data_IF_954690887049
#
_entry.id   IF_954690887049
#
_cell.length_a   1.000
_cell.length_b   1.000
_cell.length_c   1.000
_cell.angle_alpha   90.00
_cell.angle_beta   90.00
_cell.angle_gamma   90.00
#
_symmetry.space_group_name_H-M   'P 1'
#
loop_
_entity.id
_entity.type
_entity.pdbx_description
1 polymer ?
#
# COMPACT_ATOMS: atom_id res chain seq x y z
N UNK A 1 20.56 -22.17 0.32
CA UNK A 1 21.29 -22.76 1.18
C UNK A 1 20.02 -23.08 2.76
N UNK A 2 19.50 -22.49 3.39
CA UNK A 2 18.68 -22.75 4.46
C UNK A 2 17.73 -23.61 3.91
N UNK A 3 16.60 -23.56 2.91
CA UNK A 3 16.23 -24.46 2.52
C UNK A 3 16.83 -26.04 2.15
N UNK A 4 17.56 -26.22 2.25
CA UNK A 4 17.94 -27.59 1.41
C UNK A 4 18.57 -28.22 3.17
N UNK A 5 19.07 -27.84 4.00
CA UNK A 5 19.84 -27.83 5.36
C UNK A 5 18.47 -28.23 6.24
N UNK A 6 17.28 -27.40 6.52
CA UNK A 6 15.84 -27.19 7.04
C UNK A 6 14.54 -27.95 6.41
N UNK A 7 14.64 -28.55 5.68
CA UNK A 7 13.81 -29.05 4.65
C UNK A 7 12.44 -29.49 5.48
N UNK A 8 12.82 -30.03 6.57
CA UNK A 8 12.10 -30.37 7.79
C UNK A 8 11.46 -30.15 8.93
N UNK A 9 12.08 -29.03 8.95
CA UNK A 9 11.97 -28.23 10.03
C UNK A 9 11.22 -26.65 9.58
N UNK A 10 10.50 -26.24 10.55
CA UNK A 10 10.10 -25.39 10.60
C UNK A 10 10.93 -23.87 10.90
N UNK A 11 11.38 -22.55 10.08
CA UNK A 11 11.69 -21.70 10.48
C UNK A 11 11.36 -20.58 10.44
N UNK A 12 11.83 -19.84 11.49
CA UNK A 12 10.85 -18.31 11.90
C UNK A 12 12.23 -17.61 12.10
N UNK A 13 11.88 -16.78 10.91
CA UNK A 13 12.64 -15.28 10.94
C UNK A 13 12.46 -14.07 11.29
N UNK A 14 13.17 -13.58 12.47
CA UNK A 14 12.56 -12.32 13.33
C UNK A 14 13.58 -10.95 12.17
N UNK A 15 12.88 -10.04 12.42
CA UNK A 15 13.62 -8.96 11.96
C UNK A 15 12.99 -7.57 12.31
N UNK A 16 13.62 -6.28 12.81
CA UNK A 16 13.43 -5.13 12.94
C UNK A 16 13.87 -4.52 11.59
N UNK A 17 14.75 -4.77 10.91
CA UNK A 17 14.94 -4.15 9.58
C UNK A 17 13.76 -4.25 8.42
N UNK A 18 13.23 -3.50 8.27
CA UNK A 18 12.04 -3.06 7.32
C UNK A 18 12.70 -3.26 5.94
N UNK A 19 14.05 -3.09 5.39
CA UNK A 19 14.67 -3.19 4.22
C UNK A 19 15.06 -4.21 4.09
N UNK A 20 15.36 -5.62 5.24
CA UNK A 20 15.72 -6.91 4.67
C UNK A 20 14.46 -7.37 4.95
N UNK A 21 13.74 -7.18 5.36
CA UNK A 21 11.81 -7.89 5.78
C UNK A 21 11.38 -7.64 3.80
N UNK A 22 11.47 -6.27 3.41
CA UNK A 22 10.84 -6.60 2.04
C UNK A 22 11.64 -7.07 0.99
N UNK A 23 13.44 -7.36 1.31
CA UNK A 23 13.96 -7.87 0.42
C UNK A 23 13.77 -9.56 0.35
N UNK A 24 13.69 -10.24 1.82
CA UNK A 24 12.69 -11.59 1.88
C UNK A 24 11.46 -11.59 1.06
N UNK A 25 10.62 -10.65 1.24
CA UNK A 25 9.60 -11.12 0.91
C UNK A 25 9.48 -10.81 -0.86
N UNK A 26 10.26 -10.54 -1.55
CA UNK A 26 10.64 -10.47 -2.90
C UNK A 26 10.95 -11.87 -3.42
N UNK A 27 12.65 -12.39 -2.66
CA UNK A 27 13.57 -13.63 -3.29
C UNK A 27 12.69 -14.36 -2.63
N UNK A 28 12.20 -14.43 -1.73
CA UNK A 28 11.73 -15.92 -1.18
C UNK A 28 9.93 -16.48 -1.79
N UNK A 29 10.33 -17.70 -2.04
CA UNK A 29 8.97 -18.06 -2.71
C UNK A 29 7.79 -18.24 -1.92
N UNK A 30 6.90 -17.29 -1.89
CA UNK A 30 5.70 -17.11 -1.31
C UNK A 30 4.61 -19.12 -1.02
N UNK A 31 4.87 -19.70 -1.71
CA UNK A 31 4.80 -21.16 -1.75
C UNK A 31 5.75 -21.50 -0.69
N UNK A 32 6.55 -20.91 0.10
CA UNK A 32 6.94 -21.91 1.28
C UNK A 32 6.98 -20.89 2.37
N UNK A 33 7.02 -19.92 2.36
CA UNK A 33 6.94 -18.50 3.42
C UNK A 33 5.78 -17.45 3.13
N UNK A 34 5.57 -17.74 4.64
CA UNK A 34 4.74 -17.03 4.93
C UNK A 34 5.05 -15.66 6.07
N UNK A 35 4.93 -14.62 5.55
CA UNK A 35 5.14 -12.91 5.85
C UNK A 35 4.10 -12.63 6.87
N UNK A 36 4.72 -11.85 8.13
CA UNK A 36 3.64 -11.22 8.94
C UNK A 36 4.41 -9.86 9.40
N UNK A 37 3.86 -8.92 10.14
CA UNK A 37 4.66 -7.75 10.88
C UNK A 37 3.64 -7.62 11.86
N UNK A 38 4.44 -7.76 12.91
CA UNK A 38 3.86 -7.36 14.01
C UNK A 38 3.75 -5.81 14.24
N UNK A 39 2.59 -4.85 14.53
CA UNK A 39 2.19 -3.95 15.38
C UNK A 39 2.79 -3.32 16.36
N UNK A 40 2.93 -1.98 16.27
CA UNK A 40 3.69 -1.51 17.46
C UNK A 40 3.05 -1.93 18.69
N UNK A 41 3.70 -2.21 20.51
CA UNK A 41 3.12 -2.67 21.25
C UNK A 41 2.21 -1.34 21.45
N UNK A 42 1.11 -1.68 21.92
CA UNK A 42 0.55 -0.37 22.75
C UNK A 42 0.01 -0.62 23.85
N UNK A 43 -0.17 -1.56 24.22
CA UNK A 43 -1.11 -1.68 25.60
C UNK A 43 -0.51 -3.57 25.82
N UNK A 44 -0.75 -3.67 27.74
CA UNK A 44 -0.37 -5.05 28.33
C UNK A 44 -1.45 -6.00 27.47
N UNK A 45 -2.45 -5.14 27.82
CA UNK A 45 -3.78 -5.75 27.59
C UNK A 45 -4.29 -6.30 26.55
N UNK A 46 -3.56 -5.05 25.31
CA UNK A 46 -4.02 -5.75 23.80
C UNK A 46 -3.01 -6.61 23.35
N UNK A 47 -1.87 -6.95 24.25
CA UNK A 47 -0.64 -7.91 23.72
C UNK A 47 0.00 -7.76 22.35
N UNK A 48 0.92 -8.53 21.59
CA UNK A 48 1.42 -8.77 20.44
C UNK A 48 0.36 -8.89 19.38
N UNK A 49 -0.14 -7.74 18.18
CA UNK A 49 -0.73 -8.07 17.27
C UNK A 49 -0.02 -8.12 16.28
N UNK A 50 -0.80 -9.06 14.93
CA UNK A 50 -0.01 -8.94 13.85
C UNK A 50 -0.71 -7.84 12.48
N UNK A 51 0.01 -7.07 12.04
CA UNK A 51 -0.37 -6.14 10.80
C UNK A 51 -1.15 -6.85 9.78
N UNK A 52 -2.52 -7.43 9.58
CA UNK A 52 -2.37 -8.37 8.26
C UNK A 52 -1.89 -7.07 7.32
N UNK A 53 -1.53 -7.54 5.87
CA UNK A 53 -1.00 -6.99 4.96
C UNK A 53 -2.06 -5.84 4.53
N UNK A 54 -2.78 -5.30 5.04
CA UNK A 54 -4.07 -4.71 4.47
C UNK A 54 -3.62 -3.26 5.44
N UNK A 55 -3.53 -2.00 5.09
CA UNK A 55 -4.28 -0.94 6.32
C UNK A 55 -5.43 -0.81 6.83
N UNK A 56 -5.53 -0.78 7.84
CA UNK A 56 -7.02 -0.91 8.45
C UNK A 56 -7.90 -0.15 8.03
N UNK A 57 -8.14 -0.49 7.25
CA UNK A 57 -9.50 0.45 6.45
C UNK A 57 -10.34 0.26 7.32
N UNK A 58 -11.18 -0.67 7.44
CA UNK A 58 -12.07 -1.40 8.59
C UNK A 58 -12.06 -0.67 9.77
N UNK A 59 -11.36 -0.70 10.51
CA UNK A 59 -11.15 0.60 11.84
C UNK A 59 -11.32 1.57 11.50
N UNK A 60 -10.60 2.67 10.59
CA UNK A 60 -11.12 3.69 10.10
C UNK A 60 -12.35 4.25 9.83
N UNK A 61 -13.21 3.32 9.04
CA UNK A 61 -14.63 3.13 8.99
C UNK A 61 -15.27 3.15 9.74
N UNK A 62 -14.95 2.31 11.02
CA UNK A 62 -16.23 1.84 12.26
C UNK A 62 -16.01 3.57 12.85
N UNK A 63 -14.69 4.19 13.08
CA UNK A 63 -14.25 5.44 13.95
C UNK A 63 -14.76 6.64 12.94
N UNK A 64 -15.11 6.61 11.75
CA UNK A 64 -15.63 7.73 11.40
C UNK A 64 -16.75 8.18 11.50
N UNK A 65 -17.55 6.94 12.27
CA UNK A 65 -19.19 7.10 12.60
C UNK A 65 -19.34 7.97 13.75
N UNK A 66 -18.03 7.72 14.98
CA UNK A 66 -18.14 8.12 16.01
C UNK A 66 -16.76 9.60 16.26
N UNK A 67 -16.22 9.17 15.62
CA UNK A 67 -15.19 10.31 15.46
C UNK A 67 -14.37 10.60 14.56
N UNK A 68 -15.21 11.43 13.83
CA UNK A 68 -14.77 11.60 12.23
C UNK A 68 -13.55 12.56 12.06
N UNK A 69 -12.91 12.94 12.92
CA UNK A 69 -12.20 13.95 13.09
C UNK A 69 -10.68 12.95 12.72
N UNK A 70 -10.99 12.56 14.03
CA UNK A 70 -9.43 10.84 14.06
C UNK A 70 -9.57 10.24 13.64
N UNK A 71 -10.71 9.62 12.08
CA UNK A 71 -10.28 8.82 11.90
C UNK A 71 -10.09 9.71 10.50
N UNK A 72 -10.25 10.51 9.70
CA UNK A 72 -9.47 11.33 9.12
C UNK A 72 -7.81 11.55 9.40
N UNK A 73 -7.41 11.71 10.36
CA UNK A 73 -6.04 11.64 10.65
C UNK A 73 -5.16 10.33 10.84
N UNK A 74 -6.12 9.25 11.18
CA UNK A 74 -5.75 7.86 11.01
C UNK A 74 -5.31 7.24 9.72
N UNK A 75 -6.55 8.00 8.70
CA UNK A 75 -6.30 7.33 7.11
C UNK A 75 -5.64 8.35 6.79
N UNK A 76 -5.22 9.46 6.69
CA UNK A 76 -4.14 9.80 6.25
C UNK A 76 -2.78 9.34 6.56
N UNK A 77 -2.20 9.15 7.92
CA UNK A 77 -1.24 8.36 8.47
C UNK A 77 -1.31 6.76 7.60
N UNK A 78 -2.04 6.16 7.95
CA UNK A 78 -2.07 4.83 7.02
C UNK A 78 -1.60 5.35 5.33
N UNK A 79 -2.44 5.88 4.81
CA UNK A 79 -2.10 6.61 3.57
C UNK A 79 -0.57 6.51 3.21
N UNK A 80 0.05 7.95 4.06
CA UNK A 80 1.37 7.56 3.82
C UNK A 80 1.93 6.13 4.06
N UNK A 81 2.10 5.77 4.86
CA UNK A 81 2.84 4.32 4.98
C UNK A 81 2.71 3.51 3.68
N UNK A 82 1.00 3.11 3.50
CA UNK A 82 0.55 2.46 2.26
C UNK A 82 1.49 2.68 0.92
N UNK A 83 0.77 3.52 0.69
CA UNK A 83 1.87 4.64 -0.88
C UNK A 83 2.81 4.71 -0.63
N UNK A 84 3.60 4.28 0.51
CA UNK A 84 5.25 4.50 0.81
C UNK A 84 5.82 3.13 0.41
N UNK A 85 5.07 2.23 0.65
CA UNK A 85 4.98 0.68 0.15
C UNK A 85 4.73 0.69 -1.04
N UNK A 86 3.33 0.64 -1.61
CA UNK A 86 3.40 0.59 -3.18
C UNK A 86 4.63 1.22 -3.68
N UNK A 87 5.09 2.42 -4.04
CA UNK A 87 5.54 2.71 -4.63
C UNK A 87 7.28 2.47 -4.46
N UNK A 88 7.63 1.38 -3.35
CA UNK A 88 8.77 0.73 -3.30
C UNK A 88 8.71 -0.58 -4.19
N UNK A 89 7.57 -1.34 -3.99
CA UNK A 89 7.15 -2.31 -4.51
C UNK A 89 7.86 -2.40 -6.44
N UNK A 90 6.69 -1.09 -6.86
CA UNK A 90 6.02 -1.16 -7.98
C UNK A 90 7.77 -0.24 -8.74
N UNK A 91 8.65 0.09 -7.61
CA UNK A 91 9.94 1.28 -8.15
C UNK A 91 9.18 2.70 -8.87
N UNK A 92 8.49 3.42 -7.94
CA UNK A 92 7.29 4.43 -8.01
C UNK A 92 8.68 5.67 -8.42
N UNK A 93 9.27 6.49 -9.68
CA UNK A 93 9.72 7.28 -9.38
C UNK A 93 9.21 8.39 -8.80
N UNK A 94 9.55 9.39 -8.02
CA UNK A 94 8.97 10.45 -7.25
C UNK A 94 10.39 11.59 -7.69
N UNK A 95 10.13 12.29 -7.23
CA UNK A 95 11.10 13.77 -7.56
C UNK A 95 11.43 13.89 -6.27
N UNK A 96 13.14 13.95 -6.32
CA UNK A 96 13.53 14.04 -5.05
C UNK A 96 13.28 15.11 -4.46
N UNK A 97 13.34 15.56 -3.39
CA UNK A 97 13.06 16.50 -2.54
C UNK A 97 14.20 17.29 -1.69
N UNK A 98 14.40 18.02 -1.56
CA UNK A 98 15.51 18.71 -0.81
C UNK A 98 15.78 18.23 0.83
N UNK A 99 16.91 18.19 0.88
CA UNK A 99 17.11 17.43 2.81
C UNK A 99 16.28 16.42 2.97
N UNK A 100 15.67 16.42 4.25
CA UNK A 100 15.42 15.30 5.06
C UNK A 100 14.13 15.09 4.43
N UNK A 101 13.35 15.95 3.77
CA UNK A 101 11.78 15.82 2.92
C UNK A 101 11.37 14.33 2.49
N UNK A 102 12.55 13.71 2.34
CA UNK A 102 12.87 12.73 0.94
C UNK A 102 12.04 11.90 2.14
N UNK A 103 12.36 11.48 3.73
CA UNK A 103 12.30 10.62 4.42
C UNK A 103 10.24 10.77 5.40
N UNK A 104 9.83 12.18 4.66
CA UNK A 104 9.04 12.37 5.32
C UNK A 104 7.62 12.68 4.09
N UNK A 105 7.75 11.48 2.84
CA UNK A 105 7.08 12.03 2.32
C UNK A 105 5.25 11.61 2.00
N UNK A 106 4.11 12.44 1.70
CA UNK A 106 3.14 12.19 1.99
C UNK A 106 2.64 11.72 1.06
N UNK A 107 1.06 10.78 1.23
CA UNK A 107 0.33 10.29 0.72
C UNK A 107 0.37 10.75 -0.74
N UNK A 108 0.14 12.64 -0.76
CA UNK A 108 -0.59 13.06 -1.77
C UNK A 108 0.86 13.65 -2.79
N UNK A 109 1.51 12.89 -2.42
CA UNK A 109 3.05 13.05 -3.07
C UNK A 109 3.09 11.88 -4.52
N UNK A 110 2.83 10.55 -3.82
CA UNK A 110 2.75 9.42 -4.21
C UNK A 110 1.55 9.13 -5.15
N UNK A 111 0.05 9.73 -4.60
CA UNK A 111 -0.50 9.96 -5.57
C UNK A 111 -0.42 10.80 -6.89
N UNK A 112 0.31 12.23 -6.58
CA UNK A 112 0.73 12.52 -7.86
C UNK A 112 1.34 12.09 -8.47
N UNK A 113 2.58 11.85 -8.34
CA UNK A 113 3.68 10.74 -8.90
C UNK A 113 2.63 9.60 -9.67
N UNK A 114 1.92 8.76 -9.04
CA UNK A 114 1.04 7.48 -9.57
C UNK A 114 0.18 7.85 -10.85
N UNK A 115 -0.60 9.02 -10.42
CA UNK A 115 -1.21 9.62 -11.67
C UNK A 115 -0.57 9.80 -13.05
N UNK A 116 0.59 10.64 -13.19
CA UNK A 116 1.62 10.78 -14.25
C UNK A 116 1.91 9.54 -15.07
N UNK A 117 1.90 8.45 -14.54
CA UNK A 117 2.49 7.46 -14.59
C UNK A 117 1.47 6.01 -15.04
N UNK A 118 0.37 5.94 -14.15
CA UNK A 118 -0.44 4.87 -14.28
C UNK A 118 -0.93 4.91 -15.25
N UNK A 119 -1.26 5.67 -16.22
CA UNK A 119 -2.04 5.03 -17.34
C UNK A 119 -1.02 4.52 -18.46
N UNK A 120 -0.03 4.78 -18.37
CA UNK A 120 1.28 3.95 -19.18
C UNK A 120 1.67 2.38 -18.98
N UNK A 121 2.58 2.67 -17.47
CA UNK A 121 2.52 1.69 -16.35
C UNK A 121 2.16 0.59 -15.84
N UNK A 122 0.85 1.31 -15.28
CA UNK A 122 -0.47 0.14 -15.04
C UNK A 122 -1.19 -0.70 -15.70
N UNK A 123 -0.91 -2.05 -15.56
CA UNK A 123 -1.65 -3.19 -16.83
C UNK A 123 -2.69 -3.60 -15.95
N UNK A 124 -3.83 -4.26 -16.38
CA UNK A 124 -4.30 -5.12 -15.80
C UNK A 124 -5.01 -6.27 -17.23
N UNK A 125 -4.68 -7.20 -16.91
CA UNK A 125 -5.24 -8.35 -18.42
C UNK A 125 -6.78 -8.90 -18.18
N UNK A 126 -6.73 -8.19 -19.81
CA UNK A 126 -8.42 -8.56 -20.17
C UNK A 126 -8.38 -9.84 -21.25
N UNK A 127 -8.66 -11.08 -20.64
CA UNK A 127 -8.51 -11.92 -21.94
C UNK A 127 -6.73 -12.19 -21.92
N UNK A 128 -6.35 -12.17 -23.08
CA UNK A 128 -4.94 -12.36 -23.05
C UNK A 128 -4.09 -11.34 -23.26
N UNK A 129 -4.46 -10.01 -23.62
CA UNK A 129 -3.84 -8.86 -23.40
C UNK A 129 -3.99 -7.99 -22.48
N UNK A 130 -2.91 -6.62 -22.19
CA UNK A 130 -2.92 -6.40 -20.74
C UNK A 130 -3.39 -4.63 -21.32
N UNK A 131 -4.09 -4.36 -20.48
CA UNK A 131 -5.04 -2.96 -21.06
C UNK A 131 -4.60 -2.07 -19.96
N UNK A 132 -4.42 -0.76 -19.77
CA UNK A 132 -4.72 0.08 -18.84
C UNK A 132 -5.60 -0.15 -17.88
N UNK A 133 -5.13 -0.24 -16.49
CA UNK A 133 -5.62 -0.05 -14.92
C UNK A 133 -6.60 0.86 -14.74
N UNK A 134 -8.12 1.07 -15.86
CA UNK A 134 -8.58 2.14 -15.72
C UNK A 134 -9.29 2.40 -14.44
N UNK A 135 -9.48 1.64 -13.56
CA UNK A 135 -10.17 1.65 -12.40
C UNK A 135 -9.57 2.32 -11.08
N UNK A 136 -7.72 1.92 -11.04
CA UNK A 136 -6.88 2.43 -10.88
C UNK A 136 -6.88 3.99 -10.58
N UNK A 137 -7.18 3.96 -11.99
CA UNK A 137 -6.40 5.76 -12.54
C UNK A 137 -7.93 6.55 -11.77
N UNK A 138 -9.01 6.38 -11.96
CA UNK A 138 -10.20 6.65 -12.22
C UNK A 138 -10.17 6.79 -9.91
N UNK A 139 -9.88 6.10 -9.29
CA UNK A 139 -9.36 6.13 -7.62
C UNK A 139 -8.59 7.18 -7.67
N UNK A 140 -7.36 6.82 -8.06
CA UNK A 140 -6.37 8.19 -8.14
C UNK A 140 -6.41 9.21 -8.14
N UNK A 141 -7.67 9.57 -9.52
CA UNK A 141 -8.21 11.05 -9.69
C UNK A 141 -9.29 11.49 -8.84
N UNK A 142 -9.65 10.41 -8.28
CA UNK A 142 -10.69 10.74 -7.00
C UNK A 142 -10.20 11.31 -6.12
N UNK A 143 -9.48 10.23 -5.50
CA UNK A 143 -8.94 10.34 -3.52
C UNK A 143 -7.75 11.38 -3.98
N UNK A 144 -7.37 11.85 -5.05
CA UNK A 144 -5.89 12.65 -4.61
C UNK A 144 -6.33 14.63 -4.38
N UNK A 145 -7.41 14.90 -4.69
CA UNK A 145 -7.63 16.30 -3.80
C UNK A 145 -8.40 16.12 -2.93
N UNK A 146 -8.74 15.24 -2.44
CA UNK A 146 -9.38 15.09 -1.17
C UNK A 146 -8.35 15.06 -0.06
N UNK A 147 -7.65 13.70 -0.35
CA UNK A 147 -6.50 13.77 0.04
C UNK A 147 -5.67 15.33 0.48
N UNK A 148 -5.30 15.79 -0.63
CA UNK A 148 -4.58 17.47 -0.83
C UNK A 148 -5.79 18.13 0.32
N UNK A 149 -7.01 18.56 0.54
CA UNK A 149 -7.45 19.25 0.89
C UNK A 149 -7.08 19.06 2.51
N UNK A 150 -7.55 17.51 2.61
CA UNK A 150 -7.84 17.16 4.10
C UNK A 150 -6.51 16.98 4.71
N UNK A 151 -4.94 16.25 4.22
CA UNK A 151 -3.83 16.74 4.19
C UNK A 151 -3.09 17.43 5.18
N UNK A 152 -4.16 18.78 4.69
CA UNK A 152 -3.23 20.48 4.97
C UNK A 152 -3.86 20.78 6.21
N UNK A 153 -5.39 20.35 6.68
CA UNK A 153 -6.13 21.14 7.09
C UNK A 153 -6.10 20.30 8.42
N UNK A 154 -5.81 18.65 8.52
CA UNK A 154 -5.89 17.97 9.52
C UNK A 154 -4.85 18.38 10.91
N UNK A 155 -4.08 19.44 10.83
CA UNK A 155 -2.82 19.77 11.72
C UNK A 155 -3.87 21.01 12.81
N UNK A 156 -4.66 21.39 12.21
CA UNK A 156 -5.69 22.96 12.55
C UNK A 156 -6.80 22.45 12.47
N UNK A 157 -7.41 22.52 13.52
CA UNK A 157 -8.88 22.91 14.04
C UNK A 157 -9.75 22.68 12.59
N UNK A 158 -10.47 21.52 12.19
CA UNK A 158 -10.91 20.75 11.41
C UNK A 158 -12.39 19.92 12.49
N UNK A 159 -13.68 20.79 11.50
CA UNK A 159 -14.96 19.44 12.02
C UNK A 159 -15.25 19.47 10.25
N UNK A 160 -14.49 17.71 10.76
CA UNK A 160 -15.16 16.98 9.44
C UNK A 160 -16.39 16.60 9.69
N UNK A 161 -17.39 16.20 8.66
CA UNK A 161 -18.45 15.35 8.44
C UNK A 161 -18.09 13.59 8.79
N UNK A 162 -19.06 13.55 9.18
CA UNK A 162 -18.95 11.62 8.94
C UNK A 162 -18.99 11.33 7.45
N UNK A 163 -19.91 11.80 6.44
CA UNK A 163 -20.13 11.86 4.94
C UNK A 163 -18.66 11.57 4.77
N UNK A 164 -18.09 13.04 5.10
CA UNK A 164 -17.10 13.22 4.72
C UNK A 164 -15.67 12.14 5.03
N UNK A 165 -15.56 11.86 6.06
CA UNK A 165 -14.58 11.17 6.41
C UNK A 165 -15.18 9.76 5.88
N UNK A 166 -16.18 8.88 5.43
CA UNK A 166 -16.24 8.25 5.02
C UNK A 166 -16.20 8.20 3.50
N UNK A 167 -16.54 8.94 2.74
CA UNK A 167 -16.01 9.37 1.15
C UNK A 167 -14.83 9.06 0.96
N UNK A 168 -13.99 9.82 2.04
CA UNK A 168 -12.36 10.43 1.68
C UNK A 168 -11.28 8.51 2.22
N UNK A 169 -12.07 7.78 3.48
CA UNK A 169 -12.11 6.60 3.51
C UNK A 169 -12.24 5.41 2.45
N UNK A 170 -13.64 5.64 1.88
CA UNK A 170 -13.78 4.72 0.34
C UNK A 170 -12.71 5.01 -0.83
N UNK A 171 -12.19 6.57 -0.83
CA UNK A 171 -11.66 6.68 -1.90
C UNK A 171 -9.82 5.96 -1.33
N UNK A 172 -9.59 6.26 -0.31
CA UNK A 172 -8.35 5.58 -0.02
C UNK A 172 -8.46 3.59 -0.32
N UNK A 173 -9.47 3.18 0.35
CA UNK A 173 -9.48 1.73 0.01
C UNK A 173 -9.58 1.71 -1.31
N UNK A 174 -10.53 2.27 -2.54
CA UNK A 174 -10.47 1.90 -3.78
C UNK A 174 -9.21 2.02 -4.17
N UNK A 175 -8.02 2.85 -3.98
CA UNK A 175 -6.60 3.04 -4.30
C UNK A 175 -5.91 2.05 -3.87
N UNK A 176 -6.14 1.80 -2.96
CA UNK A 176 -5.05 0.55 -1.85
C UNK A 176 -5.64 -0.74 -2.75
N UNK A 177 -7.17 -0.95 -2.68
CA UNK A 177 -7.86 -1.99 -3.53
C UNK A 177 -7.23 -2.29 -4.82
N UNK A 178 -7.28 -1.35 -5.63
CA UNK A 178 -6.49 -1.13 -7.32
C UNK A 178 -5.62 -1.48 -7.33
N UNK A 179 -4.54 -1.72 -6.57
CA UNK A 179 -3.38 -2.13 -6.65
C UNK A 179 -2.69 -3.91 -5.98
N UNK A 180 -4.42 -4.06 -5.08
CA UNK A 180 -4.63 -5.88 -4.87
C UNK A 180 -5.04 -6.61 -6.36
N UNK A 181 -4.83 -7.83 -6.25
CA UNK A 181 -5.00 -8.54 -7.39
C UNK A 181 -6.41 -9.33 -7.00
N UNK A 182 -7.73 -9.13 -7.63
CA UNK A 182 -8.96 -9.89 -7.28
C UNK A 182 -8.50 -11.51 -7.48
N UNK A 183 -7.79 -11.75 -8.32
CA UNK A 183 -8.03 -13.37 -9.17
C UNK A 183 -6.73 -13.84 -8.21
N UNK A 184 -5.77 -13.15 -6.99
CA UNK A 184 -5.05 -14.28 -6.38
C UNK A 184 -4.23 -13.81 -4.80
N UNK A 185 -5.25 -12.05 -4.05
CA UNK A 185 -5.51 -11.55 -3.64
C UNK A 185 -3.56 -11.07 -3.21
N UNK A 186 -2.87 -11.18 -4.11
CA UNK A 186 -1.45 -10.27 -4.07
C UNK A 186 -1.05 -9.02 -4.55
N UNK A 187 -0.46 -8.15 -3.70
CA UNK A 187 -0.24 -6.73 -4.51
C UNK A 187 0.35 -7.28 -5.65
N UNK A 188 0.30 -5.95 -6.56
CA UNK A 188 1.13 -5.94 -7.51
C UNK A 188 2.71 -5.35 -7.18
N UNK A 189 3.81 -5.79 -7.45
CA UNK A 189 5.19 -5.83 -7.43
C UNK A 189 5.68 -6.56 -6.82
N UNK A 190 4.60 -7.78 -6.19
CA UNK A 190 4.91 -9.15 -5.36
C UNK A 190 6.14 -10.01 -6.25
N UNK A 191 6.39 -9.78 -7.42
CA UNK A 191 6.92 -10.61 -8.11
C UNK A 191 7.62 -9.96 -9.31
N UNK A 192 8.89 -9.80 -9.58
CA UNK A 192 9.77 -9.69 -10.29
C UNK A 192 9.40 -10.15 -12.02
N UNK A 193 9.17 -10.27 -13.29
CA UNK A 193 9.01 -10.35 -14.46
C UNK A 193 10.24 -9.87 -15.15
N UNK A 194 10.05 -10.67 -16.49
CA UNK A 194 11.29 -10.87 -17.59
C UNK A 194 11.07 -9.25 -18.16
N UNK A 195 12.17 -8.39 -18.18
CA UNK A 195 12.31 -6.91 -18.48
C UNK A 195 11.74 -5.66 -17.57
N UNK A 196 12.05 -6.09 -16.68
CA UNK A 196 12.05 -4.77 -15.50
C UNK A 196 10.69 -4.69 -14.90
N UNK A 197 9.71 -5.20 -15.27
CA UNK A 197 8.33 -5.20 -15.21
C UNK A 197 7.89 -5.80 -13.35
N UNK A 198 7.25 -5.93 -12.77
CA UNK A 198 6.60 -6.15 -11.63
C UNK A 198 5.26 -6.44 -12.01
N UNK A 199 5.09 -7.77 -10.89
CA UNK A 199 3.56 -8.65 -11.15
C UNK A 199 2.85 -8.79 -9.89
N UNK A 200 1.58 -9.09 -10.26
CA UNK A 200 1.12 -10.00 -8.78
C UNK A 200 1.37 -11.08 -8.91
N UNK A 201 0.75 -12.39 -8.21
CA UNK A 201 1.61 -13.74 -7.96
C UNK A 201 0.83 -14.54 -9.48
N UNK A 202 -0.29 -13.94 -9.85
CA UNK A 202 -0.96 -14.72 -11.00
C UNK A 202 -0.64 -13.86 -12.57
N UNK A 203 -0.17 -13.05 -12.33
CA UNK A 203 -0.10 -12.06 -13.46
C UNK A 203 -1.14 -11.12 -13.91
N UNK A 204 -2.65 -11.17 -13.60
CA UNK A 204 -3.38 -10.42 -13.67
C UNK A 204 -3.34 -9.04 -13.75
N UNK A 205 -2.35 -8.57 -13.16
CA UNK A 205 -1.78 -7.22 -12.43
C UNK A 205 -0.26 -7.16 -12.76
N UNK A 206 0.05 -5.78 -13.65
CA UNK A 206 1.33 -5.83 -13.84
C UNK A 206 1.59 -4.17 -14.12
N UNK A 207 2.61 -3.93 -13.79
CA UNK A 207 3.33 -2.62 -13.55
C UNK A 207 5.00 -2.37 -14.36
N UNK A 208 4.88 -1.74 -15.21
CA UNK A 208 5.94 -1.52 -16.20
C UNK A 208 6.65 -0.04 -15.51
N UNK A 209 7.89 -0.25 -15.38
CA UNK A 209 8.48 1.26 -15.11
C UNK A 209 8.36 2.26 -16.18
N UNK A 210 8.28 3.25 -16.25
CA UNK A 210 7.96 4.28 -16.86
C UNK A 210 9.69 4.84 -17.69
#
# INVERSE_FOLDING_TARGET
MLRQEFADRQVVLLTHDREWYFELQRTLPVKHWGFQRLRPFTTPDVGITFADHGVDIAAAKTRAKTEPEEALGNVRRLMDVALSEVAERIGLAVPHMRGDDNDHRTAGQFLVALERVATKSFRKKAGDVYVPNADALAAIKKTKPELAIWGNRGTHTFSGSTTEAEELIDGCEAVLGAFMCDGCGTPVGSFDSTGGKVECRCGNLQWRPA
#
